data_IF_888467017591
#
_entry.id   IF_888467017591
#
_cell.length_a   1.000
_cell.length_b   1.000
_cell.length_c   1.000
_cell.angle_alpha   90.00
_cell.angle_beta   90.00
_cell.angle_gamma   90.00
#
_symmetry.space_group_name_H-M   'P 1'
#
loop_
_entity.id
_entity.type
_entity.pdbx_description
1 polymer ?
#
# COMPACT_ATOMS: atom_id res chain seq x y z
N UNK A 1 8.93 37.73 30.31
CA UNK A 1 9.58 37.35 28.67
C UNK A 1 9.29 35.97 28.77
N UNK A 2 8.45 35.36 28.61
CA UNK A 2 8.13 33.62 28.43
C UNK A 2 8.79 33.47 26.35
N UNK A 3 9.53 32.92 26.47
CA UNK A 3 10.34 31.69 25.50
C UNK A 3 8.98 30.48 24.91
N UNK A 4 8.52 31.72 23.90
CA UNK A 4 7.02 29.56 23.41
C UNK A 4 8.23 28.74 22.82
N UNK A 5 8.53 28.17 23.18
CA UNK A 5 9.10 26.48 22.48
C UNK A 5 8.58 26.37 21.22
N UNK A 6 8.59 26.57 20.20
CA UNK A 6 8.53 26.05 18.83
C UNK A 6 9.21 24.70 18.86
N UNK A 7 7.56 23.92 18.76
CA UNK A 7 7.82 22.68 18.39
C UNK A 7 8.31 22.44 17.22
N UNK A 8 8.83 21.34 16.74
CA UNK A 8 9.75 21.45 15.57
C UNK A 8 8.70 20.87 14.23
N UNK A 9 8.44 21.55 13.41
CA UNK A 9 7.63 21.32 11.91
C UNK A 9 8.18 19.99 11.52
N UNK A 10 7.12 19.43 11.26
CA UNK A 10 6.99 17.66 10.53
C UNK A 10 6.80 16.63 11.54
N UNK A 11 6.01 16.84 12.99
CA UNK A 11 4.88 15.73 13.32
C UNK A 11 4.10 16.07 13.72
N UNK A 12 2.83 15.80 12.69
CA UNK A 12 1.66 15.88 12.87
C UNK A 12 0.93 14.80 13.29
N UNK A 13 0.67 15.00 14.68
CA UNK A 13 0.09 14.07 15.79
C UNK A 13 -0.96 13.30 15.79
N UNK A 14 -1.82 14.25 14.20
CA UNK A 14 -2.77 13.86 13.90
C UNK A 14 -3.08 13.05 13.12
N UNK A 15 -4.23 12.16 12.83
CA UNK A 15 -4.53 11.48 12.15
C UNK A 15 -4.91 11.88 10.72
N UNK A 16 -4.51 11.97 9.81
CA UNK A 16 -4.42 12.55 8.37
C UNK A 16 -5.77 12.42 7.41
N UNK A 17 -6.82 11.15 8.12
CA UNK A 17 -7.99 11.46 7.78
C UNK A 17 -8.54 12.53 8.43
N UNK A 18 -9.44 13.14 7.87
CA UNK A 18 -9.70 14.39 8.19
C UNK A 18 -11.37 14.24 7.68
N UNK A 19 -12.04 14.38 8.74
CA UNK A 19 -13.55 14.18 8.47
C UNK A 19 -14.34 15.07 7.07
N UNK A 20 -14.46 14.81 6.53
CA UNK A 20 -15.10 14.89 4.70
C UNK A 20 -17.05 15.26 5.46
N UNK A 21 -16.84 16.61 5.06
CA UNK A 21 -18.83 16.65 4.49
C UNK A 21 -18.93 16.62 3.42
N UNK A 22 -19.68 16.11 2.88
CA UNK A 22 -20.26 16.17 1.39
C UNK A 22 -20.84 17.29 0.80
N UNK A 23 -20.24 18.14 0.82
CA UNK A 23 -20.99 19.68 0.00
C UNK A 23 -21.67 19.51 -1.05
N UNK A 24 -21.22 18.09 -1.85
CA UNK A 24 -21.69 18.13 -3.27
C UNK A 24 -22.94 16.88 -3.47
N UNK A 25 -23.37 16.87 -2.27
CA UNK A 25 -24.22 15.64 -2.10
C UNK A 25 -23.52 14.30 -2.17
N UNK A 26 -22.33 13.63 -2.57
CA UNK A 26 -21.76 12.62 -3.11
C UNK A 26 -21.52 11.67 -1.49
N UNK A 27 -21.81 10.45 -1.71
CA UNK A 27 -22.39 9.55 -0.72
C UNK A 27 -20.50 9.63 0.20
N UNK A 28 -20.47 9.97 1.07
CA UNK A 28 -18.90 10.11 1.77
C UNK A 28 -18.98 8.54 2.74
N UNK A 29 -17.92 7.68 3.11
CA UNK A 29 -17.64 6.66 3.84
C UNK A 29 -17.81 7.12 5.32
N UNK A 30 -17.70 5.86 6.08
CA UNK A 30 -18.21 6.05 7.53
C UNK A 30 -16.86 6.35 8.23
N UNK A 31 -15.49 6.13 7.62
CA UNK A 31 -14.09 6.26 8.07
C UNK A 31 -13.91 7.61 7.54
N UNK A 32 -14.35 7.89 6.28
CA UNK A 32 -13.77 9.41 5.75
C UNK A 32 -14.40 10.61 6.62
N UNK A 33 -16.01 10.42 6.96
CA UNK A 33 -17.12 11.13 8.02
C UNK A 33 -16.48 10.95 9.10
N UNK A 34 -15.77 10.04 10.02
CA UNK A 34 -15.55 10.17 11.42
C UNK A 34 -13.96 10.31 11.47
N UNK A 35 -13.14 10.42 10.55
CA UNK A 35 -11.42 10.93 10.50
C UNK A 35 -10.94 9.07 11.21
N UNK A 36 -11.59 8.56 10.87
CA UNK A 36 -10.53 7.06 11.24
C UNK A 36 -10.92 5.91 10.72
N UNK A 37 -10.18 4.70 10.67
CA UNK A 37 -10.62 3.08 10.19
C UNK A 37 -11.56 2.44 10.98
N UNK A 38 -12.70 2.36 10.61
CA UNK A 38 -13.53 1.64 11.77
C UNK A 38 -15.00 0.80 10.96
N UNK A 39 -15.16 -0.03 11.45
CA UNK A 39 -16.82 -0.81 10.95
C UNK A 39 -17.90 0.21 11.24
N UNK A 40 -18.80 -0.44 10.20
CA UNK A 40 -20.11 0.47 10.29
C UNK A 40 -20.89 -0.27 10.79
N UNK A 41 -21.86 0.26 11.92
CA UNK A 41 -22.97 -0.76 12.47
C UNK A 41 -23.88 -1.79 11.57
N UNK A 42 -23.66 -1.26 10.21
CA UNK A 42 -23.73 -2.95 9.52
C UNK A 42 -22.83 -3.68 9.13
N UNK A 43 -21.78 -4.04 9.83
CA UNK A 43 -20.63 -4.94 9.83
C UNK A 43 -19.88 -4.83 8.52
N UNK A 44 -19.77 -3.69 7.75
CA UNK A 44 -19.08 -3.78 6.79
C UNK A 44 -17.76 -2.43 6.87
N UNK A 45 -16.83 -2.85 6.45
CA UNK A 45 -15.60 -2.39 5.94
C UNK A 45 -15.18 -2.19 4.80
N UNK A 46 -15.20 -1.09 3.49
CA UNK A 46 -14.80 -1.61 2.43
C UNK A 46 -13.46 -0.73 1.67
N UNK A 47 -12.48 -1.81 1.70
CA UNK A 47 -11.30 -1.56 0.56
C UNK A 47 -11.49 -1.37 -0.74
N UNK A 48 -11.06 -0.69 -1.12
CA UNK A 48 -10.87 -0.42 -2.38
C UNK A 48 -9.51 -1.03 -3.20
N UNK A 49 -8.63 -1.62 -3.53
CA UNK A 49 -7.39 -1.88 -3.90
C UNK A 49 -7.14 -1.62 -5.30
N UNK A 50 -5.96 -0.71 -5.94
CA UNK A 50 -5.91 0.03 -6.40
C UNK A 50 -3.95 -0.33 -7.11
N UNK A 51 -3.82 -0.78 -8.04
CA UNK A 51 -2.59 -1.89 -8.27
C UNK A 51 -1.87 -1.22 -10.02
N UNK A 52 -1.05 -1.15 -10.31
CA UNK A 52 -0.68 -0.83 -11.76
C UNK A 52 -1.38 0.02 -12.53
N UNK A 53 -1.28 1.53 -11.94
CA UNK A 53 -1.80 2.86 -12.58
C UNK A 53 -0.87 2.92 -13.95
N UNK A 54 0.80 2.60 -13.47
CA UNK A 54 1.47 3.05 -14.80
C UNK A 54 1.09 3.43 -15.62
N UNK A 55 0.83 4.95 -15.20
CA UNK A 55 1.19 6.15 -16.05
C UNK A 55 2.22 7.17 -15.61
N UNK A 56 2.67 7.60 -16.65
CA UNK A 56 3.80 8.83 -16.36
C UNK A 56 3.21 9.96 -15.49
N UNK A 57 3.65 11.71 -15.90
CA UNK A 57 3.24 12.54 -15.07
C UNK A 57 2.56 12.83 -16.08
N UNK A 58 2.12 12.51 -16.69
CA UNK A 58 0.39 13.04 -17.58
C UNK A 58 -0.69 11.71 -17.35
N UNK A 59 -1.29 11.87 -16.47
CA UNK A 59 -2.13 10.68 -16.21
C UNK A 59 -3.44 10.44 -16.96
N UNK A 60 -3.61 9.42 -17.91
CA UNK A 60 -4.61 8.67 -18.55
C UNK A 60 -5.87 9.07 -17.96
N UNK A 61 -6.60 10.31 -19.15
CA UNK A 61 -8.15 10.62 -18.64
C UNK A 61 -9.20 8.97 -18.60
N UNK A 62 -8.85 7.94 -19.21
CA UNK A 62 -9.71 7.47 -18.99
C UNK A 62 -9.53 6.08 -17.53
N UNK A 63 -7.95 6.29 -16.92
CA UNK A 63 -7.41 5.85 -15.72
C UNK A 63 -7.91 6.96 -14.07
N UNK A 64 -8.36 8.33 -15.00
CA UNK A 64 -9.23 8.99 -13.96
C UNK A 64 -10.45 8.66 -13.57
N UNK A 65 -11.14 8.52 -14.83
CA UNK A 65 -12.30 8.00 -15.01
C UNK A 65 -12.82 6.75 -14.69
N UNK A 66 -11.99 5.76 -14.59
CA UNK A 66 -11.69 4.64 -14.08
C UNK A 66 -12.10 4.52 -12.42
N UNK A 67 -11.17 5.36 -11.85
CA UNK A 67 -10.91 5.54 -10.58
C UNK A 67 -12.15 6.20 -10.05
N UNK A 68 -12.70 7.46 -10.62
CA UNK A 68 -14.12 7.74 -10.17
C UNK A 68 -15.08 6.93 -9.83
N UNK A 69 -15.37 6.23 -11.47
CA UNK A 69 -16.15 5.35 -11.24
C UNK A 69 -16.35 3.68 -10.50
N UNK A 70 -14.80 3.56 -9.74
CA UNK A 70 -14.47 2.81 -8.84
C UNK A 70 -15.22 3.19 -7.66
N UNK A 71 -14.74 4.58 -7.26
CA UNK A 71 -15.04 5.42 -6.03
C UNK A 71 -16.13 5.32 -5.60
N UNK A 72 -17.19 5.51 -6.82
CA UNK A 72 -19.09 6.03 -6.91
C UNK A 72 -19.25 4.46 -6.69
N UNK A 73 -18.95 3.48 -7.19
CA UNK A 73 -19.48 1.99 -7.02
C UNK A 73 -19.52 1.40 -5.70
N UNK A 74 -17.74 1.40 -5.17
CA UNK A 74 -17.73 0.69 -4.42
C UNK A 74 -17.75 1.51 -2.73
N UNK A 75 -17.32 2.54 -3.13
CA UNK A 75 -17.72 3.51 -1.78
C UNK A 75 -16.81 2.95 -0.50
N UNK A 76 -15.77 3.41 -1.21
CA UNK A 76 -14.27 2.97 0.39
C UNK A 76 -14.63 3.32 1.33
N UNK A 77 -14.30 2.82 2.44
CA UNK A 77 -13.41 3.30 3.69
C UNK A 77 -12.45 4.01 3.73
N UNK A 78 -11.45 2.94 2.41
CA UNK A 78 -9.85 3.38 2.40
C UNK A 78 -9.70 2.73 0.98
N UNK A 79 -8.89 3.48 0.51
CA UNK A 79 -8.43 2.94 -0.56
C UNK A 79 -6.68 2.13 -0.49
N UNK A 80 -5.97 1.31 -1.19
CA UNK A 80 -5.05 0.60 -1.21
C UNK A 80 -4.26 0.88 -1.92
N UNK A 81 -3.03 1.39 -2.34
CA UNK A 81 -2.26 1.52 -4.04
C UNK A 81 -1.18 0.44 -3.24
N UNK A 82 -1.39 -0.45 -4.03
CA UNK A 82 -0.74 -1.82 -4.13
C UNK A 82 0.64 -1.59 -4.98
N UNK A 83 1.60 -1.25 -5.35
CA UNK A 83 2.59 -0.61 -6.18
C UNK A 83 2.00 -0.54 -7.37
N UNK A 84 3.49 0.19 -8.12
CA UNK A 84 3.49 0.12 -9.56
C UNK A 84 2.44 1.59 -10.09
N UNK A 85 2.44 2.52 -8.89
CA UNK A 85 1.36 3.95 -9.19
C UNK A 85 2.06 4.68 -10.56
N UNK A 86 3.80 4.95 -10.27
CA UNK A 86 4.32 4.91 -11.15
C UNK A 86 4.88 4.76 -12.26
N UNK A 87 4.87 4.83 -13.87
CA UNK A 87 5.86 4.07 -14.60
C UNK A 87 6.91 5.17 -14.64
N UNK A 88 7.60 4.29 -13.76
CA UNK A 88 8.99 5.10 -14.07
C UNK A 88 9.92 4.90 -14.80
N UNK A 89 9.78 4.42 -15.71
CA UNK A 89 10.70 3.83 -17.16
C UNK A 89 9.83 4.73 -17.99
N UNK A 90 8.87 5.89 -17.95
CA UNK A 90 8.17 6.72 -18.94
C UNK A 90 9.61 7.47 -19.60
N UNK A 91 9.67 8.16 -20.90
CA UNK A 91 10.54 8.62 -21.65
C UNK A 91 10.60 10.10 -20.50
N UNK A 92 9.25 10.62 -19.90
CA UNK A 92 9.82 11.63 -18.78
C UNK A 92 10.39 11.81 -18.13
N UNK A 93 10.68 10.81 -17.45
CA UNK A 93 12.08 10.38 -16.31
C UNK A 93 13.55 10.02 -16.91
N UNK A 94 13.37 10.23 -18.58
CA UNK A 94 14.97 9.33 -18.77
C UNK A 94 16.18 9.98 -18.49
N UNK A 95 15.93 10.95 -17.90
CA UNK A 95 17.39 11.70 -17.42
C UNK A 95 17.56 11.03 -15.92
N UNK A 96 16.99 10.62 -14.97
CA UNK A 96 16.85 10.45 -13.70
C UNK A 96 16.86 8.62 -13.88
N UNK A 97 16.29 8.42 -14.96
CA UNK A 97 15.60 6.73 -14.99
C UNK A 97 16.82 5.49 -14.48
N UNK A 98 16.15 5.12 -13.51
CA UNK A 98 17.11 3.39 -13.38
C UNK A 98 16.77 2.01 -12.95
N UNK A 99 17.28 1.36 -13.76
CA UNK A 99 16.97 0.31 -14.25
C UNK A 99 16.40 -0.90 -13.28
N UNK A 100 17.22 -0.51 -12.45
CA UNK A 100 17.48 -1.52 -10.86
C UNK A 100 18.21 -0.30 -10.05
N UNK A 101 17.68 -1.09 -9.02
CA UNK A 101 18.32 -0.14 -7.42
C UNK A 101 19.64 0.12 -7.32
N UNK A 102 20.90 -1.05 -7.94
CA UNK A 102 21.95 -1.43 -7.60
C UNK A 102 22.61 -0.57 -9.09
N UNK A 103 22.46 0.06 -10.02
CA UNK A 103 23.02 0.66 -10.44
C UNK A 103 23.48 1.71 -10.05
N UNK A 104 24.83 2.11 -9.85
CA UNK A 104 25.73 3.07 -9.15
C UNK A 104 26.01 4.21 -10.41
N UNK A 105 25.33 4.52 -11.17
CA UNK A 105 25.27 5.52 -11.80
C UNK A 105 24.44 7.08 -11.32
N UNK A 106 25.81 7.79 -11.09
CA UNK A 106 25.18 9.32 -10.22
C UNK A 106 24.25 10.08 -11.30
N UNK A 107 23.09 10.22 -10.64
CA UNK A 107 22.03 11.47 -11.36
C UNK A 107 22.28 12.28 -10.51
N UNK A 108 22.36 13.41 -11.77
CA UNK A 108 22.06 14.98 -11.35
C UNK A 108 20.94 15.43 -10.29
N UNK A 109 21.64 16.52 -9.10
CA UNK A 109 20.34 16.41 -8.32
C UNK A 109 19.41 17.46 -9.17
N UNK A 110 19.92 18.23 -10.43
CA UNK A 110 18.90 19.10 -11.47
C UNK A 110 17.76 18.19 -12.05
N UNK A 111 18.17 17.03 -12.04
CA UNK A 111 17.31 15.74 -12.75
C UNK A 111 16.30 15.27 -11.65
N UNK A 112 17.17 14.97 -10.50
CA UNK A 112 16.08 13.91 -9.37
C UNK A 112 15.33 15.90 -9.14
N UNK A 113 15.67 16.63 -9.17
CA UNK A 113 14.41 17.69 -8.74
C UNK A 113 13.42 18.03 -9.50
N UNK A 114 13.54 17.60 -10.95
CA UNK A 114 12.65 17.56 -11.93
C UNK A 114 11.97 16.55 -12.10
N UNK A 115 12.11 15.23 -11.79
CA UNK A 115 11.51 14.29 -11.46
C UNK A 115 10.68 14.28 -9.76
N UNK A 116 10.81 14.63 -9.13
CA UNK A 116 10.24 15.34 -7.97
C UNK A 116 8.95 15.82 -8.48
N UNK A 117 9.11 16.86 -9.41
CA UNK A 117 8.26 17.56 -9.93
C UNK A 117 7.34 16.74 -10.68
N UNK A 118 7.67 15.91 -11.65
CA UNK A 118 6.81 15.62 -12.54
C UNK A 118 6.05 14.09 -11.54
N UNK A 119 6.69 13.59 -10.41
CA UNK A 119 6.03 12.56 -9.64
C UNK A 119 4.80 13.32 -8.88
N UNK A 120 4.95 14.56 -8.33
CA UNK A 120 4.02 15.24 -7.61
C UNK A 120 2.80 15.45 -8.30
N UNK A 121 3.62 15.60 -9.77
CA UNK A 121 1.96 16.27 -10.63
C UNK A 121 1.84 15.17 -11.21
N UNK A 122 1.75 13.66 -11.13
CA UNK A 122 1.54 12.21 -11.13
C UNK A 122 0.20 12.37 -10.25
N UNK A 123 0.70 12.50 -9.05
CA UNK A 123 0.29 11.77 -8.00
C UNK A 123 -1.24 12.43 -7.57
N UNK A 124 -1.03 13.99 -7.83
CA UNK A 124 -1.82 14.97 -7.89
C UNK A 124 -2.98 14.69 -8.81
N UNK A 125 -2.88 13.98 -9.93
CA UNK A 125 -4.20 13.91 -10.79
C UNK A 125 -4.63 12.64 -10.12
N UNK A 126 -4.00 11.31 -10.19
CA UNK A 126 -4.80 10.52 -9.31
C UNK A 126 -5.24 10.24 -8.16
N UNK A 127 -5.04 10.76 -7.32
CA UNK A 127 -5.25 11.05 -6.05
C UNK A 127 -6.46 12.01 -6.03
N UNK A 128 -6.53 13.20 -7.10
CA UNK A 128 -7.65 14.18 -6.84
C UNK A 128 -8.86 13.66 -6.65
N UNK A 129 -9.46 12.83 -7.19
CA UNK A 129 -10.73 11.89 -7.20
C UNK A 129 -11.45 11.40 -5.83
N UNK A 130 -10.00 10.79 -4.81
CA UNK A 130 -10.16 10.54 -3.62
C UNK A 130 -9.85 12.10 -2.62
N UNK A 131 -9.20 12.50 -2.84
CA UNK A 131 -9.33 14.15 -1.95
C UNK A 131 -10.72 14.68 -2.39
N UNK A 132 -11.50 14.99 -3.35
CA UNK A 132 -12.73 15.45 -3.61
C UNK A 132 -13.60 14.64 -3.24
N UNK A 133 -13.46 13.63 -2.65
CA UNK A 133 -14.44 12.29 -1.53
C UNK A 133 -13.97 12.65 -0.50
N UNK A 134 -12.83 12.84 0.16
CA UNK A 134 -12.36 12.90 1.52
C UNK A 134 -11.82 11.29 1.85
N UNK A 135 -11.62 10.89 0.54
CA UNK A 135 -11.24 9.41 1.03
C UNK A 135 -9.81 8.60 1.60
N UNK A 136 -9.38 8.68 2.61
CA UNK A 136 -8.02 8.30 3.14
C UNK A 136 -7.50 7.24 1.86
N UNK A 137 -6.48 7.25 2.17
CA UNK A 137 -5.88 6.07 1.44
C UNK A 137 -3.88 5.63 1.61
N UNK A 138 -3.90 4.55 1.45
CA UNK A 138 -2.63 4.69 1.67
C UNK A 138 -1.62 3.87 0.20
N UNK A 139 -0.53 3.92 0.68
CA UNK A 139 0.48 3.16 -0.76
C UNK A 139 1.55 2.39 -0.06
N UNK A 140 1.83 1.42 -0.82
CA UNK A 140 3.06 0.54 -1.13
C UNK A 140 3.58 0.73 -2.30
N UNK A 141 5.05 -0.26 -2.81
CA UNK A 141 5.41 0.31 -3.91
C UNK A 141 5.56 -1.33 -4.54
N UNK A 142 5.57 -0.46 -6.08
CA UNK A 142 6.31 -2.02 -6.87
C UNK A 142 7.68 -1.83 -7.58
N UNK A 143 7.83 -2.96 -8.60
CA UNK A 143 9.03 -2.89 -9.06
C UNK A 143 9.29 -1.41 -10.17
N UNK A 144 8.40 -1.14 -10.39
CA UNK A 144 8.39 0.14 -11.28
C UNK A 144 8.35 1.50 -10.58
N UNK A 145 8.00 1.89 -9.49
CA UNK A 145 7.66 3.31 -8.85
C UNK A 145 9.37 3.48 -8.96
N UNK A 146 10.33 2.66 -8.25
CA UNK A 146 11.62 3.68 -8.21
C UNK A 146 12.62 3.87 -9.36
N UNK A 147 12.23 3.29 -10.67
CA UNK A 147 12.58 3.23 -11.72
C UNK A 147 12.66 5.05 -12.48
N UNK A 148 11.83 5.35 -11.62
CA UNK A 148 11.99 7.25 -12.19
C UNK A 148 13.11 7.70 -11.59
N UNK A 149 14.00 7.01 -10.43
CA UNK A 149 15.16 7.67 -9.69
C UNK A 149 15.24 8.03 -8.57
N UNK A 150 14.19 8.01 -8.38
CA UNK A 150 14.09 8.29 -6.63
C UNK A 150 13.75 7.12 -6.04
N UNK A 151 14.10 6.77 -4.28
CA UNK A 151 14.20 6.05 -3.70
C UNK A 151 12.96 5.60 -3.20
N UNK A 152 12.50 4.67 -2.73
CA UNK A 152 11.16 4.52 -2.13
C UNK A 152 11.20 5.40 -1.09
N UNK A 153 12.23 6.19 -0.17
CA UNK A 153 11.83 6.80 0.89
C UNK A 153 11.47 8.20 0.49
N UNK A 154 12.12 8.37 -0.53
CA UNK A 154 11.75 9.63 -1.22
C UNK A 154 10.43 9.72 -2.07
N UNK A 155 9.92 8.64 -2.50
CA UNK A 155 8.55 8.39 -2.67
C UNK A 155 7.23 8.63 -2.22
N UNK A 156 8.16 8.21 -0.80
CA UNK A 156 6.64 8.01 0.41
C UNK A 156 7.14 9.40 1.40
N UNK A 157 7.94 10.00 1.02
CA UNK A 157 8.13 11.13 1.55
C UNK A 157 6.97 12.20 0.50
N UNK A 158 6.93 12.22 -0.90
CA UNK A 158 6.24 12.91 -1.85
C UNK A 158 4.83 12.49 -1.69
N UNK A 159 3.99 11.20 -1.40
CA UNK A 159 3.19 10.70 -1.37
C UNK A 159 2.45 11.07 0.17
N UNK A 160 3.16 11.28 1.23
CA UNK A 160 2.61 11.80 2.64
C UNK A 160 2.08 13.64 2.49
N UNK A 161 2.60 14.72 0.84
CA UNK A 161 2.68 15.62 0.94
C UNK A 161 1.10 15.81 0.54
N UNK A 162 0.27 14.73 -0.36
CA UNK A 162 -1.19 14.82 -0.57
C UNK A 162 -2.37 14.28 0.61
N UNK A 163 -3.35 15.44 0.27
CA UNK A 163 -4.69 14.99 1.22
C UNK A 163 -4.87 13.49 0.82
N UNK A 164 -5.20 13.47 2.37
CA UNK A 164 -5.76 11.76 2.52
C UNK A 164 -4.75 10.61 2.54
N UNK A 165 -3.60 10.57 2.19
CA UNK A 165 -2.29 9.62 2.24
C UNK A 165 -2.10 9.53 3.67
N UNK A 166 -2.41 8.41 4.36
CA UNK A 166 -2.42 8.07 5.96
C UNK A 166 -1.07 6.93 6.04
N UNK A 167 -0.21 6.95 4.98
CA UNK A 167 1.20 6.42 5.68
C UNK A 167 1.81 7.14 6.40
N UNK A 168 2.63 6.45 7.95
CA UNK A 168 3.23 6.53 8.92
C UNK A 168 4.19 7.23 8.35
N UNK A 169 5.25 8.76 8.73
CA UNK A 169 6.14 9.45 8.84
C UNK A 169 7.33 8.41 8.70
N UNK A 170 8.45 8.73 7.95
CA UNK A 170 9.81 8.13 7.61
C UNK A 170 10.47 7.59 9.23
N UNK A 171 10.37 8.42 9.74
CA UNK A 171 10.89 8.73 11.57
C UNK A 171 9.97 8.05 12.36
N UNK A 172 8.71 7.99 12.29
CA UNK A 172 7.97 6.89 12.95
C UNK A 172 8.25 5.78 12.63
N UNK A 173 8.88 5.26 11.75
CA UNK A 173 9.26 3.96 11.51
C UNK A 173 10.40 3.66 12.02
N UNK A 174 11.35 4.41 12.56
CA UNK A 174 12.60 4.16 13.60
C UNK A 174 12.21 3.84 14.92
N UNK A 175 10.69 4.16 15.44
CA UNK A 175 10.29 4.12 17.01
C UNK A 175 8.93 3.71 17.44
N UNK A 176 8.75 2.73 16.74
CA UNK A 176 7.66 2.07 16.81
C UNK A 176 6.38 3.49 17.58
N UNK A 177 5.87 4.56 16.59
CA UNK A 177 5.09 5.13 16.83
C UNK A 177 3.88 4.94 16.93
N UNK A 178 3.12 5.15 18.09
CA UNK A 178 1.72 4.56 18.15
C UNK A 178 0.95 5.95 18.39
N UNK A 179 -0.20 5.68 16.91
CA UNK A 179 -1.33 6.81 16.88
C UNK A 179 -2.16 6.36 17.81
N UNK A 180 -3.20 6.79 18.69
CA UNK A 180 -3.68 6.58 19.29
C UNK A 180 -5.04 7.79 19.31
N UNK A 181 -6.26 7.13 19.09
CA UNK A 181 -7.50 8.37 19.32
C UNK A 181 -8.12 7.97 20.68
N UNK A 182 -8.78 8.74 20.99
CA UNK A 182 -9.35 8.58 21.90
C UNK A 182 -11.08 8.49 21.71
N UNK A 183 -11.92 7.85 22.46
CA UNK A 183 -13.54 7.82 22.00
C UNK A 183 -14.17 8.70 21.28
N UNK A 184 -13.69 10.31 20.95
CA UNK A 184 -14.17 11.11 21.01
C UNK A 184 -13.18 11.77 19.40
N UNK A 185 -12.42 11.05 19.15
CA UNK A 185 -11.78 10.91 17.91
C UNK A 185 -10.31 11.96 18.08
N UNK A 186 -10.35 12.06 19.19
CA UNK A 186 -9.17 13.47 19.53
C UNK A 186 -7.69 12.41 19.55
N UNK A 187 -6.75 12.99 19.73
CA UNK A 187 -5.46 12.36 19.40
C UNK A 187 -5.10 11.97 20.77
N UNK A 188 -4.84 11.20 21.24
CA UNK A 188 -3.93 10.72 22.63
C UNK A 188 -2.76 11.56 22.96
N UNK A 189 -2.90 11.99 24.00
CA UNK A 189 -1.78 12.33 24.78
C UNK A 189 -0.58 11.38 24.91
N UNK A 190 0.42 11.13 24.82
CA UNK A 190 1.35 10.23 24.58
C UNK A 190 2.17 9.70 26.32
N UNK A 191 1.27 10.07 27.30
CA UNK A 191 1.40 9.78 28.73
C UNK A 191 0.89 8.13 29.37
N UNK A 192 1.24 7.36 28.69
CA UNK A 192 1.22 6.04 29.46
C UNK A 192 -0.10 5.35 29.88
N UNK A 193 -1.04 5.71 29.27
CA UNK A 193 -2.63 5.88 30.22
C UNK A 193 -3.37 4.86 28.80
N UNK A 194 -3.80 3.61 28.53
CA UNK A 194 -4.86 2.65 27.76
C UNK A 194 -5.32 3.54 27.01
N UNK A 195 -4.59 3.06 25.65
CA UNK A 195 -4.88 3.64 24.05
C UNK A 195 -5.45 2.96 23.28
N UNK A 196 -6.31 3.81 22.62
CA UNK A 196 -6.69 2.74 20.56
C UNK A 196 -5.62 2.86 20.24
N UNK A 197 -5.89 1.52 19.63
CA UNK A 197 -4.63 1.12 18.61
C UNK A 197 -3.70 1.88 17.67
N UNK A 198 -2.55 1.30 17.63
CA UNK A 198 -1.29 1.83 17.43
C UNK A 198 -1.09 1.51 15.62
N UNK A 199 -0.39 2.58 14.55
CA UNK A 199 -0.41 1.98 13.68
C UNK A 199 1.26 1.58 14.00
N UNK A 200 1.72 -0.08 13.48
CA UNK A 200 2.77 -0.25 13.48
C UNK A 200 3.52 0.02 12.22
N UNK A 201 4.71 0.69 12.39
CA UNK A 201 5.08 0.63 11.33
C UNK A 201 6.62 0.04 11.12
N UNK A 202 7.03 -0.64 9.92
CA UNK A 202 8.66 -0.76 9.63
C UNK A 202 9.96 0.24 9.63
N UNK A 203 10.78 -0.16 10.16
CA UNK A 203 11.93 0.82 8.82
C UNK A 203 11.92 0.70 7.64
N UNK A 204 10.65 0.04 6.85
CA UNK A 204 11.39 -0.43 5.54
C UNK A 204 9.75 0.82 4.55
N UNK A 205 9.95 1.35 4.00
CA UNK A 205 9.06 2.39 3.70
C UNK A 205 8.24 1.63 2.53
N UNK A 206 7.02 1.75 2.76
CA UNK A 206 5.23 1.34 2.14
C UNK A 206 5.49 -0.26 2.97
N UNK A 207 6.01 -0.76 4.24
CA UNK A 207 6.04 -1.71 5.31
C UNK A 207 5.45 -0.97 6.61
N UNK A 208 3.69 -1.06 6.94
CA UNK A 208 3.03 -0.61 7.82
C UNK A 208 1.86 -1.73 8.05
N UNK A 209 1.11 -1.34 9.31
CA UNK A 209 -0.07 -2.29 8.88
C UNK A 209 -0.91 -0.96 10.19
N UNK A 210 -2.68 -0.63 8.99
CA UNK A 210 -3.56 0.15 10.08
C UNK A 210 -4.45 -0.78 10.65
N UNK A 211 -4.58 -0.15 11.48
CA UNK A 211 -5.88 -0.79 12.66
C UNK A 211 -7.09 -0.59 12.41
N UNK A 212 -7.80 -1.54 11.74
CA UNK A 212 -9.55 -1.21 11.60
C UNK A 212 -10.43 -1.15 13.15
N UNK A 213 -10.50 -0.27 13.78
CA UNK A 213 -11.38 -0.50 15.01
C UNK A 213 -12.77 -1.19 15.01
N UNK A 214 -13.89 -1.69 16.08
CA UNK A 214 -15.34 -1.91 15.93
C UNK A 214 -15.98 -0.79 15.69
N UNK A 215 -16.99 -1.06 16.18
CA UNK A 215 -18.42 -0.36 15.89
C UNK A 215 -18.28 0.94 16.48
N UNK A 216 -17.94 -0.02 17.92
CA UNK A 216 -17.60 0.78 19.21
C UNK A 216 -16.44 1.77 19.47
N UNK A 217 -15.45 1.29 18.24
CA UNK A 217 -14.02 2.29 18.98
C UNK A 217 -13.11 1.71 20.32
N UNK A 218 -13.40 0.52 20.46
CA UNK A 218 -12.76 -0.44 21.91
C UNK A 218 -12.25 -1.48 21.35
N UNK A 219 -11.64 -2.03 20.33
CA UNK A 219 -11.06 -2.75 20.12
C UNK A 219 -10.69 -2.77 18.78
N UNK A 220 -9.07 -3.15 18.17
CA UNK A 220 -8.96 -3.75 16.66
C UNK A 220 -10.12 -5.11 16.45
N UNK A 221 -10.26 -5.30 14.93
CA UNK A 221 -11.17 -6.24 14.85
C UNK A 221 -10.39 -6.50 13.51
N UNK A 222 -9.56 -5.93 12.52
CA UNK A 222 -8.90 -6.35 11.41
C UNK A 222 -7.80 -4.88 11.27
N UNK A 223 -6.48 -5.90 11.10
CA UNK A 223 -5.63 -5.27 10.28
C UNK A 223 -5.51 -5.32 8.90
N UNK A 224 -5.02 -4.46 8.65
CA UNK A 224 -4.63 -3.66 6.90
C UNK A 224 -3.15 -3.83 6.89
N UNK A 225 -2.52 -4.68 6.32
CA UNK A 225 -0.88 -4.53 6.02
C UNK A 225 -0.88 -4.10 4.76
N UNK A 226 0.11 -3.30 4.72
CA UNK A 226 0.65 -2.67 3.60
C UNK A 226 2.20 -3.40 4.01
N UNK A 227 2.79 -4.21 2.70
CA UNK A 227 3.98 -4.84 2.53
C UNK A 227 4.79 -4.03 1.16
N UNK A 228 6.19 -3.71 1.43
CA UNK A 228 6.54 -3.49 0.30
C UNK A 228 7.42 -4.74 0.04
N UNK A 229 7.20 -5.80 -1.06
CA UNK A 229 7.19 -6.92 -1.70
C UNK A 229 8.76 -7.26 -1.80
N UNK A 230 9.68 -5.94 -2.14
CA UNK A 230 10.51 -5.45 -2.93
C UNK A 230 10.42 -5.61 -4.11
N UNK A 231 11.54 -5.86 -4.91
CA UNK A 231 10.88 -5.40 -6.84
C UNK A 231 11.92 -6.37 -7.63
N UNK A 232 13.51 -5.70 -7.57
CA UNK A 232 14.19 -7.20 -8.81
C UNK A 232 15.08 -8.05 -7.73
N UNK A 233 15.29 -9.15 -8.23
CA UNK A 233 16.59 -9.92 -7.43
C UNK A 233 18.00 -9.70 -8.60
N UNK A 234 18.95 -9.39 -7.95
CA UNK A 234 20.41 -9.25 -8.65
C UNK A 234 20.62 -10.15 -9.30
N UNK A 235 19.85 -11.68 -9.23
CA UNK A 235 20.06 -12.92 -10.40
C UNK A 235 18.84 -12.82 -11.09
N UNK A 236 18.04 -11.87 -11.33
CA UNK A 236 17.17 -11.84 -12.32
C UNK A 236 15.78 -12.19 -11.46
N UNK A 237 14.98 -11.84 -12.21
CA UNK A 237 13.14 -12.03 -11.79
C UNK A 237 12.97 -11.06 -10.84
N UNK A 238 12.41 -11.46 -9.76
CA UNK A 238 11.78 -10.01 -8.21
C UNK A 238 12.54 -11.06 -7.65
N UNK A 239 12.38 -9.60 -6.41
CA UNK A 239 12.67 -9.71 -5.21
C UNK A 239 12.07 -10.35 -4.39
N UNK A 240 12.38 -10.31 -2.96
CA UNK A 240 11.20 -10.60 -1.81
C UNK A 240 11.57 -9.79 -0.87
N UNK A 241 10.63 -9.36 0.00
CA UNK A 241 10.58 -8.62 1.47
C UNK A 241 11.85 -8.64 2.13
N UNK A 242 12.72 -7.65 2.94
CA UNK A 242 13.34 -7.69 3.31
C UNK A 242 13.41 -8.68 4.95
N UNK A 243 14.65 -8.94 5.20
CA UNK A 243 14.56 -9.43 6.25
C UNK A 243 13.87 -8.31 7.73
N UNK A 244 14.05 -6.96 7.66
CA UNK A 244 13.12 -6.37 8.65
C UNK A 244 11.89 -6.30 8.39
N UNK A 245 11.82 -6.51 6.92
CA UNK A 245 10.00 -6.87 7.03
C UNK A 245 9.53 -8.04 7.35
N UNK A 246 9.69 -8.81 6.92
CA UNK A 246 9.88 -10.17 7.47
C UNK A 246 9.54 -10.55 9.37
N UNK A 247 10.72 -9.58 10.11
CA UNK A 247 10.66 -9.51 11.18
C UNK A 247 9.38 -8.39 11.88
N UNK A 248 9.27 -7.93 11.17
CA UNK A 248 7.71 -6.88 11.13
C UNK A 248 6.67 -7.81 11.54
N UNK A 249 6.51 -8.41 10.18
CA UNK A 249 5.30 -9.58 10.27
C UNK A 249 5.17 -10.25 11.03
N UNK A 250 6.44 -10.64 11.61
CA UNK A 250 5.69 -11.74 12.52
C UNK A 250 5.64 -11.16 13.84
N UNK A 251 6.49 -9.82 14.18
CA UNK A 251 5.79 -8.98 15.39
C UNK A 251 4.59 -8.84 15.48
N UNK A 252 3.29 -8.27 14.47
CA UNK A 252 2.56 -7.80 13.96
C UNK A 252 1.34 -8.52 15.08
N UNK A 253 1.31 -9.83 15.16
CA UNK A 253 0.13 -10.27 16.39
C UNK A 253 0.08 -9.62 17.86
N UNK A 254 1.19 -9.07 18.10
CA UNK A 254 1.60 -8.48 19.40
C UNK A 254 0.89 -6.99 19.01
N UNK A 255 1.28 -6.09 18.28
CA UNK A 255 0.76 -5.11 17.87
C UNK A 255 -0.71 -5.13 17.50
N UNK A 256 -1.12 -5.84 16.79
CA UNK A 256 -2.46 -5.74 15.73
C UNK A 256 -3.86 -6.04 17.24
N UNK A 257 -3.20 -7.35 17.56
CA UNK A 257 -4.17 -7.96 18.51
C UNK A 257 -5.58 -8.69 17.59
N UNK A 258 -5.50 -8.57 16.26
CA UNK A 258 -6.58 -9.14 15.25
C UNK A 258 -5.94 -9.80 14.10
N UNK A 259 -6.77 -10.21 13.49
CA UNK A 259 -6.46 -10.95 12.29
C UNK A 259 -6.10 -9.89 11.07
N UNK A 260 -5.10 -10.29 10.26
CA UNK A 260 -4.64 -8.77 9.27
C UNK A 260 -4.94 -9.71 7.72
N UNK A 261 -5.48 -8.55 6.93
CA UNK A 261 -5.19 -8.82 5.70
C UNK A 261 -4.15 -7.79 4.77
N UNK A 262 -3.01 -8.51 3.94
CA UNK A 262 -1.68 -8.47 3.41
C UNK A 262 -2.18 -7.81 2.19
N UNK A 263 -1.78 -6.47 1.52
CA UNK A 263 -1.80 -5.83 0.42
C UNK A 263 0.23 -5.69 -0.13
N UNK A 264 0.17 -6.15 -0.95
CA UNK A 264 1.52 -6.06 -1.66
C UNK A 264 1.64 -6.18 -3.19
N UNK A 265 2.54 -5.87 -3.75
CA UNK A 265 2.97 -6.07 -5.27
C UNK A 265 3.07 -7.40 -5.87
N UNK A 266 4.06 -7.72 -5.24
CA UNK A 266 4.21 -9.32 -5.82
C UNK A 266 3.70 -10.15 -5.16
N UNK A 267 3.40 -11.00 -6.01
CA UNK A 267 2.93 -12.39 -5.57
C UNK A 267 3.48 -13.05 -4.94
N UNK A 268 3.24 -13.88 -3.65
CA UNK A 268 4.06 -15.06 -2.72
C UNK A 268 3.83 -16.30 -3.71
N UNK A 269 4.90 -16.71 -3.80
CA UNK A 269 5.33 -17.99 -4.82
C UNK A 269 4.59 -19.31 -4.57
N UNK A 270 3.68 -19.15 -3.44
CA UNK A 270 3.26 -19.97 -2.76
C UNK A 270 2.01 -20.09 -3.64
N UNK A 271 1.61 -19.36 -4.39
CA UNK A 271 0.00 -18.78 -5.39
C UNK A 271 -0.12 -20.28 -6.26
N UNK A 272 1.88 -20.71 -6.65
CA UNK A 272 1.45 -21.98 -7.18
C UNK A 272 0.78 -23.40 -6.86
N UNK A 273 0.72 -22.97 -5.61
CA UNK A 273 0.01 -24.07 -4.84
C UNK A 273 -1.72 -24.44 -4.82
N UNK A 274 -2.17 -23.19 -5.45
CA UNK A 274 -4.07 -23.29 -5.89
C UNK A 274 -3.81 -23.17 -7.64
N UNK A 275 -2.75 -23.67 -8.10
CA UNK A 275 -3.07 -24.15 -9.54
C UNK A 275 -2.85 -25.79 -10.22
N UNK A 276 -2.97 -25.72 -10.68
CA UNK A 276 -3.14 -27.37 -11.28
C UNK A 276 -2.30 -27.51 -12.47
N UNK A 277 -1.52 -28.31 -12.63
CA UNK A 277 -0.62 -28.34 -13.88
C UNK A 277 -1.80 -29.34 -15.61
N UNK A 278 -1.38 -28.31 -16.54
CA UNK A 278 -2.27 -28.84 -17.38
C UNK A 278 -1.77 -28.99 -18.87
N UNK A 279 -1.93 -29.62 -20.01
CA UNK A 279 -1.54 -29.48 -21.41
C UNK A 279 -1.62 -28.09 -21.82
N UNK A 280 -0.46 -27.36 -22.30
CA UNK A 280 -0.96 -26.49 -23.47
C UNK A 280 -1.79 -25.93 -23.77
N UNK A 281 -2.67 -26.60 -24.59
CA UNK A 281 -3.83 -26.70 -25.49
C UNK A 281 -4.83 -26.53 -24.59
N UNK A 282 -4.99 -26.78 -23.36
CA UNK A 282 -5.94 -26.84 -22.57
C UNK A 282 -6.74 -25.53 -22.13
N UNK A 283 -8.02 -25.54 -22.44
CA UNK A 283 -8.70 -24.33 -21.90
C UNK A 283 -8.12 -23.40 -20.82
N UNK A 284 -8.01 -22.20 -20.99
CA UNK A 284 -7.57 -21.08 -20.08
C UNK A 284 -5.61 -21.30 -19.29
N UNK A 285 -5.25 -22.42 -20.53
CA UNK A 285 -4.22 -22.42 -19.67
C UNK A 285 -2.78 -21.41 -19.93
N UNK A 286 -2.13 -21.38 -18.59
CA UNK A 286 -0.84 -20.12 -18.84
C UNK A 286 -0.24 -20.84 -18.42
N UNK A 287 1.14 -20.39 -19.16
CA UNK A 287 2.55 -20.93 -18.59
C UNK A 287 3.05 -19.71 -17.92
N UNK A 288 3.47 -21.21 -17.17
CA UNK A 288 4.10 -20.53 -15.87
C UNK A 288 5.36 -19.69 -15.80
N UNK A 289 5.79 -18.80 -14.41
CA UNK A 289 7.13 -18.00 -15.19
C UNK A 289 8.15 -18.70 -14.07
N UNK A 290 9.10 -18.23 -15.21
CA UNK A 290 10.64 -18.26 -14.57
C UNK A 290 10.91 -20.22 -14.38
N UNK A 291 10.64 -20.68 -13.26
CA UNK A 291 11.21 -21.85 -12.79
C UNK A 291 9.97 -22.75 -12.92
N UNK A 292 8.80 -22.49 -13.17
CA UNK A 292 7.85 -23.09 -13.79
C UNK A 292 7.57 -22.52 -15.18
N UNK A 293 8.13 -22.10 -15.88
CA UNK A 293 8.27 -22.07 -17.49
C UNK A 293 7.92 -23.10 -18.43
N UNK A 294 8.57 -24.23 -17.63
CA UNK A 294 8.40 -25.72 -18.68
C UNK A 294 6.91 -25.72 -18.60
N UNK A 295 5.88 -25.07 -17.75
CA UNK A 295 4.59 -25.79 -17.08
C UNK A 295 3.19 -24.64 -17.57
N UNK A 296 2.39 -25.66 -18.10
CA UNK A 296 1.37 -24.81 -18.31
C UNK A 296 0.23 -25.24 -16.81
N UNK A 297 -0.35 -24.05 -16.64
CA UNK A 297 -1.58 -24.26 -15.46
C UNK A 297 -2.65 -23.39 -15.55
N UNK A 298 -3.80 -23.82 -14.78
CA UNK A 298 -4.80 -23.28 -14.83
C UNK A 298 -5.39 -23.33 -12.93
N UNK A 299 -6.21 -22.36 -12.54
CA UNK A 299 -6.82 -22.39 -11.67
C UNK A 299 -7.42 -24.17 -11.00
N UNK A 300 -7.08 -24.24 -9.84
CA UNK A 300 -7.38 -26.10 -9.59
C UNK A 300 -8.88 -25.59 -8.60
N UNK A 301 -9.71 -25.99 -9.21
CA UNK A 301 -10.76 -25.82 -8.51
C UNK A 301 -11.11 -26.22 -7.30
N UNK A 302 -10.69 -27.72 -7.00
CA UNK A 302 -10.55 -28.22 -5.67
C UNK A 302 -9.94 -27.46 -4.55
N UNK A 303 -9.26 -25.69 -4.51
CA UNK A 303 -8.47 -25.09 -3.78
C UNK A 303 -9.39 -23.56 -4.13
N UNK A 304 -9.62 -23.31 -5.37
CA UNK A 304 -10.41 -22.49 -5.82
C UNK A 304 -11.79 -21.85 -5.49
N UNK A 305 -12.27 -20.74 -5.69
CA UNK A 305 -14.10 -20.01 -5.98
C UNK A 305 -14.65 -20.72 -7.72
N UNK A 306 -14.82 -21.19 -7.88
CA UNK A 306 -15.94 -20.75 -8.81
C UNK A 306 -16.21 -19.82 -9.56
N UNK A 307 -15.53 -19.95 -10.71
CA UNK A 307 -15.76 -18.55 -11.80
C UNK A 307 -14.54 -17.84 -11.93
N UNK A 308 -13.50 -18.25 -11.60
CA UNK A 308 -12.08 -17.83 -11.44
C UNK A 308 -11.04 -18.47 -12.66
N UNK A 309 -10.68 -17.54 -13.38
CA UNK A 309 -9.42 -18.09 -14.31
C UNK A 309 -7.97 -17.50 -14.32
N UNK A 310 -7.02 -17.57 -14.92
CA UNK A 310 -5.82 -17.43 -14.81
C UNK A 310 -5.84 -16.06 -15.87
N UNK A 311 -5.79 -14.67 -15.73
CA UNK A 311 -5.32 -13.70 -17.07
C UNK A 311 -4.30 -14.08 -17.83
N UNK A 312 -3.21 -13.83 -17.04
CA UNK A 312 -1.48 -14.31 -16.98
C UNK A 312 -1.10 -15.33 -16.19
N UNK A 313 0.28 -15.54 -16.22
CA UNK A 313 1.23 -16.47 -15.53
C UNK A 313 1.54 -15.63 -14.25
N UNK A 314 1.89 -16.06 -13.01
CA UNK A 314 2.12 -15.51 -12.04
C UNK A 314 3.46 -15.08 -12.30
N UNK A 315 3.50 -13.81 -12.07
CA UNK A 315 4.54 -13.27 -11.72
C UNK A 315 5.45 -13.15 -10.31
N UNK A 316 6.10 -14.14 -9.62
CA UNK A 316 6.93 -13.95 -8.34
C UNK A 316 7.89 -14.07 -8.19
N UNK A 317 8.52 -14.13 -7.01
CA UNK A 317 9.92 -14.19 -6.62
C UNK A 317 10.12 -15.88 -6.94
N UNK A 318 11.61 -16.14 -7.21
CA UNK A 318 11.73 -17.63 -7.14
C UNK A 318 11.73 -18.61 -5.67
N UNK A 319 11.84 -18.07 -4.53
CA UNK A 319 11.60 -18.19 -3.33
C UNK A 319 11.40 -16.93 -2.52
N UNK A 320 10.54 -16.89 -1.24
CA UNK A 320 10.49 -16.41 -0.53
C UNK A 320 10.16 -16.76 0.95
N UNK A 321 10.87 -16.41 2.11
CA UNK A 321 10.16 -16.91 3.63
C UNK A 321 9.07 -16.05 3.64
N UNK A 322 8.44 -15.45 2.98
CA UNK A 322 7.16 -14.50 3.47
C UNK A 322 5.76 -15.24 3.75
N UNK A 323 5.83 -16.57 3.15
CA UNK A 323 4.58 -17.46 3.20
C UNK A 323 4.95 -17.49 4.92
N UNK A 324 6.04 -18.12 5.04
CA UNK A 324 5.86 -18.24 7.03
C UNK A 324 6.10 -17.58 7.82
N UNK A 325 6.14 -16.36 7.29
CA UNK A 325 6.39 -15.35 8.74
C UNK A 325 5.29 -14.71 8.24
N UNK A 326 4.36 -14.77 7.03
CA UNK A 326 2.84 -14.17 7.06
C UNK A 326 1.89 -15.69 8.19
N UNK A 327 2.36 -16.95 7.92
CA UNK A 327 1.87 -17.83 8.93
C UNK A 327 1.90 -17.92 10.48
N UNK A 328 3.29 -17.66 10.41
CA UNK A 328 3.63 -17.30 12.07
C UNK A 328 2.84 -15.81 12.52
N UNK A 329 2.53 -14.90 11.54
CA UNK A 329 1.90 -13.80 12.21
C UNK A 329 0.54 -14.01 12.06
N UNK A 330 -0.38 -14.76 12.21
CA UNK A 330 -1.92 -15.00 11.95
C UNK A 330 -2.48 -14.11 11.21
N UNK A 331 -2.14 -14.51 9.61
CA UNK A 331 -2.87 -13.49 8.36
C UNK A 331 -3.79 -14.76 8.37
N UNK A 332 -4.66 -14.12 7.82
CA UNK A 332 -5.94 -15.59 7.85
C UNK A 332 -6.54 -14.77 6.75
#
# INVERSE_FOLDING_TARGET
MTETQRTPEGMSSKPRIKPADAEDGRPVSISARLGRLQFHYSGKFRVLQIADIQDGPKVSKDTIALIEASLDAARPDLVIFSGNQIAGYDPAFAKSFRKRRWCEEAIPESALNHTRELVRKAIGQFTSPLASRGIPWAVTYGNHDFQCGLSNAELDGIYREFLGCINPPSDALAKQTVYMCHKDGSPAATNGEETDAPISASTIPGTFALPVMDVDCTRNVLGLVLVNSGDYAHGGGFGTPSPETLAFLKALPEHIGAKSMVFQHMPLPEYYQVLKPVAANAAFAMQGYRKHADTYYVLDEDRTQAGGYLGEGISCPDESDEFEALREGYFG
#
